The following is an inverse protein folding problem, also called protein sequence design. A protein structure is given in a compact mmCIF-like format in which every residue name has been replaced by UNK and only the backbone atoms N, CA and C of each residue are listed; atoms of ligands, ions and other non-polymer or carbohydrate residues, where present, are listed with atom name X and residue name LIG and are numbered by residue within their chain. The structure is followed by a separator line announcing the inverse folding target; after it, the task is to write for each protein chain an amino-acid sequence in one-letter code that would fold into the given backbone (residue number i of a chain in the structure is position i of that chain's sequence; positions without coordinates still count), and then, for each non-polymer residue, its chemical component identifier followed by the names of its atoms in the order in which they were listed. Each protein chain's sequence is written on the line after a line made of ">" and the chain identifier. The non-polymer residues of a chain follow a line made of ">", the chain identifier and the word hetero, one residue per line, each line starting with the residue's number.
data_IF_937923487028
#
_entry.id   IF_937923487028
#
_cell.length_a   1.000
_cell.length_b   1.000
_cell.length_c   1.000
_cell.angle_alpha   90.00
_cell.angle_beta   90.00
_cell.angle_gamma   90.00
#
_symmetry.space_group_name_H-M   'P 1'
#
loop_
_entity.id
_entity.type
_entity.pdbx_description
1 polymer ?
#
# COMPACT_ATOMS: atom_id res chain seq x y z
N UNK A 1 5.81 -0.85 -15.47
CA UNK A 1 6.96 0.11 -16.01
C UNK A 1 6.01 1.20 -15.99
N UNK A 2 6.81 2.57 -15.43
CA UNK A 2 6.31 3.95 -14.82
C UNK A 2 6.17 4.58 -16.21
N UNK A 3 6.52 4.49 -17.35
CA UNK A 3 6.38 5.51 -18.47
C UNK A 3 5.28 5.38 -19.64
N UNK A 4 4.16 4.04 -19.09
CA UNK A 4 3.08 4.22 -19.86
C UNK A 4 2.04 4.89 -18.72
N UNK A 5 2.40 4.73 -17.89
CA UNK A 5 1.42 5.50 -16.59
C UNK A 5 1.63 7.13 -16.86
N UNK A 6 2.93 7.23 -17.09
CA UNK A 6 3.51 8.93 -17.66
C UNK A 6 2.45 9.40 -18.54
N UNK A 7 2.58 8.42 -19.68
CA UNK A 7 2.34 8.85 -20.85
C UNK A 7 0.64 8.74 -21.23
N UNK A 8 0.08 8.29 -20.12
CA UNK A 8 -1.14 8.12 -19.81
C UNK A 8 -2.40 9.33 -19.43
N UNK A 9 -1.37 9.82 -18.86
CA UNK A 9 -1.45 10.85 -18.17
C UNK A 9 -1.29 12.64 -18.69
N UNK A 10 -0.25 12.20 -19.99
CA UNK A 10 0.27 13.47 -20.81
C UNK A 10 -1.27 13.15 -21.67
N UNK A 11 -1.56 12.17 -22.27
CA UNK A 11 -2.91 12.02 -23.19
C UNK A 11 -4.08 12.21 -22.50
N UNK A 12 -4.10 12.01 -20.87
CA UNK A 12 -5.23 12.87 -20.32
C UNK A 12 -5.33 14.36 -20.48
N UNK A 13 -4.40 15.11 -19.78
CA UNK A 13 -4.35 16.65 -19.83
C UNK A 13 -4.39 16.96 -21.33
N UNK A 14 -4.25 16.14 -22.83
CA UNK A 14 -4.58 16.42 -23.69
C UNK A 14 -5.54 16.38 -24.39
N UNK A 15 -6.72 15.78 -23.62
CA UNK A 15 -7.92 15.06 -23.49
C UNK A 15 -9.03 16.29 -23.31
N UNK A 16 -8.39 16.52 -22.05
CA UNK A 16 -8.69 17.32 -20.73
C UNK A 16 -8.28 18.45 -20.02
N UNK A 17 -7.71 19.80 -21.24
CA UNK A 17 -6.64 20.14 -19.91
C UNK A 17 -7.22 21.12 -19.23
N UNK A 18 -8.55 21.19 -18.97
CA UNK A 18 -8.98 21.81 -17.47
C UNK A 18 -8.53 21.08 -16.29
N UNK A 19 -7.98 20.08 -16.66
CA UNK A 19 -7.80 19.29 -14.90
C UNK A 19 -5.79 19.24 -15.45
N UNK A 20 -5.73 19.78 -15.86
CA UNK A 20 -3.45 19.72 -16.04
C UNK A 20 -3.39 20.95 -15.19
N UNK A 21 -3.51 21.66 -14.83
CA UNK A 21 -3.35 22.72 -14.09
C UNK A 21 -3.66 22.19 -12.26
N UNK A 22 -4.39 21.65 -11.86
CA UNK A 22 -5.29 20.85 -10.72
C UNK A 22 -4.44 20.32 -10.04
N UNK A 23 -4.04 20.38 -8.89
CA UNK A 23 -3.28 19.83 -7.60
C UNK A 23 -3.40 17.98 -8.15
N UNK A 24 -2.05 17.28 -8.46
CA UNK A 24 -2.59 16.33 -8.63
C UNK A 24 -2.13 15.44 -7.40
N UNK A 25 -2.65 13.98 -7.37
CA UNK A 25 -2.91 12.87 -6.11
C UNK A 25 -2.82 11.76 -7.05
N UNK A 26 -1.72 10.60 -6.53
CA UNK A 26 -1.79 9.36 -6.39
C UNK A 26 -2.22 8.66 -5.31
N UNK A 27 -3.33 8.25 -5.02
CA UNK A 27 -3.70 6.88 -4.61
C UNK A 27 -4.11 5.72 -4.95
N UNK A 28 -3.62 4.85 -3.85
CA UNK A 28 -3.97 3.44 -3.95
C UNK A 28 -4.18 2.81 -2.80
N UNK A 29 -4.27 1.47 -3.01
CA UNK A 29 -3.57 0.37 -1.70
C UNK A 29 -2.79 -0.57 -2.21
N UNK A 30 -2.69 -2.06 -0.97
CA UNK A 30 -1.81 -3.31 -1.15
C UNK A 30 -0.49 -2.89 -2.50
N UNK A 31 -0.32 -3.63 -3.25
CA UNK A 31 0.83 -3.64 -4.04
C UNK A 31 0.92 -2.09 -4.81
N UNK A 32 -0.34 -1.10 -4.90
CA UNK A 32 -0.14 -0.10 -5.10
C UNK A 32 1.31 0.79 -4.13
N UNK A 33 1.44 0.32 -2.93
CA UNK A 33 2.88 0.41 -2.04
C UNK A 33 4.08 0.43 -3.13
N UNK A 34 4.03 -0.40 -4.23
CA UNK A 34 5.35 -0.38 -5.24
C UNK A 34 5.10 0.22 -6.53
N UNK A 35 3.88 0.61 -6.81
CA UNK A 35 3.38 1.48 -8.02
C UNK A 35 3.45 2.91 -7.99
N UNK A 36 2.55 3.65 -6.64
CA UNK A 36 2.75 4.96 -6.38
C UNK A 36 3.92 5.52 -6.42
N UNK A 37 4.92 5.14 -5.30
CA UNK A 37 6.32 5.42 -5.33
C UNK A 37 7.00 5.50 -6.49
N UNK A 38 7.03 4.63 -7.30
CA UNK A 38 7.94 4.55 -8.83
C UNK A 38 7.05 5.30 -9.63
N UNK A 39 5.64 4.98 -9.84
CA UNK A 39 5.17 6.15 -10.72
C UNK A 39 5.25 7.89 -10.11
N UNK A 40 5.06 8.08 -8.74
CA UNK A 40 5.24 9.39 -8.41
C UNK A 40 6.88 10.42 -8.78
N UNK A 41 8.07 9.20 -8.55
CA UNK A 41 9.35 9.54 -8.73
C UNK A 41 9.66 9.77 -10.21
N UNK A 42 9.05 8.93 -10.76
CA UNK A 42 8.97 8.95 -12.56
C UNK A 42 8.53 10.53 -12.78
N UNK A 43 7.46 11.15 -12.84
CA UNK A 43 6.21 12.18 -12.65
C UNK A 43 7.28 13.15 -12.17
N UNK A 44 8.13 13.54 -10.96
CA UNK A 44 8.80 14.05 -10.58
C UNK A 44 10.53 14.53 -11.08
N UNK A 45 10.60 13.68 -11.74
CA UNK A 45 12.12 13.43 -12.69
C UNK A 45 11.90 14.02 -14.20
N UNK A 46 10.61 13.37 -14.29
CA UNK A 46 10.32 14.21 -15.63
C UNK A 46 9.90 15.63 -16.03
N UNK A 47 8.89 15.91 -14.67
CA UNK A 47 8.98 17.62 -14.35
C UNK A 47 9.71 18.23 -14.67
N UNK A 48 11.01 17.99 -14.09
CA UNK A 48 12.42 18.76 -14.03
C UNK A 48 13.13 18.78 -15.79
N UNK A 49 13.01 17.84 -16.30
CA UNK A 49 13.46 17.69 -17.84
C UNK A 49 12.24 19.00 -18.73
N UNK A 50 11.54 19.20 -18.12
CA UNK A 50 10.48 20.13 -18.81
C UNK A 50 10.19 19.76 -20.47
N UNK A 51 10.15 18.73 -20.77
CA UNK A 51 10.21 18.00 -22.11
C UNK A 51 8.66 17.92 -22.40
N UNK A 52 7.43 17.99 -21.58
CA UNK A 52 5.99 17.67 -21.55
C UNK A 52 5.73 18.58 -20.79
N UNK A 53 4.20 18.25 -20.55
CA UNK A 53 3.51 19.22 -19.86
C UNK A 53 3.92 19.11 -18.77
N UNK A 54 3.56 19.77 -17.38
CA UNK A 54 3.92 19.57 -16.35
C UNK A 54 3.15 18.95 -15.65
N UNK A 55 2.97 17.83 -14.71
CA UNK A 55 1.74 17.26 -13.76
C UNK A 55 2.28 17.96 -12.37
N UNK A 56 1.46 18.19 -12.31
CA UNK A 56 1.50 19.14 -10.66
C UNK A 56 1.04 18.20 -9.19
N UNK A 57 2.31 17.07 -9.37
CA UNK A 57 1.63 16.28 -8.41
C UNK A 57 2.30 16.81 -6.56
N UNK A 58 1.24 16.57 -6.44
CA UNK A 58 1.28 17.20 -4.77
C UNK A 58 1.47 16.36 -3.57
N UNK A 59 1.00 15.12 -4.07
CA UNK A 59 1.15 14.63 -2.44
C UNK A 59 0.96 12.29 -3.35
N UNK A 60 1.18 11.41 -2.03
CA UNK A 60 0.71 10.17 -2.53
C UNK A 60 0.10 10.18 -1.23
N UNK A 61 -0.46 8.83 -1.55
CA UNK A 61 -1.71 8.25 -0.11
C UNK A 61 -1.22 6.69 -0.68
N UNK A 62 -1.13 6.06 0.52
CA UNK A 62 -1.30 4.37 0.19
C UNK A 62 -1.52 3.88 1.44
N UNK A 63 -2.54 3.52 1.51
CA UNK A 63 -3.51 2.05 2.09
C UNK A 63 -3.01 0.83 1.84
N UNK A 64 -3.08 0.35 3.64
CA UNK A 64 -2.40 -1.13 3.31
C UNK A 64 -1.62 -1.40 2.67
N UNK A 65 -0.33 -0.67 2.40
CA UNK A 65 0.80 -0.95 1.07
C UNK A 65 1.95 -1.85 2.10
N UNK A 66 2.10 -2.81 0.44
CA UNK A 66 3.02 -3.16 0.21
C UNK A 66 4.28 -2.43 -0.23
N UNK A 67 5.30 -1.70 0.90
CA UNK A 67 6.16 -0.64 0.58
C UNK A 67 7.64 -1.59 0.35
N UNK A 68 7.93 -2.33 2.13
CA UNK A 68 9.45 -2.31 2.34
C UNK A 68 8.77 -3.68 2.81
N UNK A 69 9.09 -5.13 2.07
CA UNK A 69 9.31 -5.93 2.30
C UNK A 69 9.97 -6.58 3.75
N UNK A 70 11.54 -6.08 3.66
CA UNK A 70 12.22 -6.32 4.82
C UNK A 70 11.75 -6.08 5.64
N UNK A 71 11.15 -4.79 6.03
CA UNK A 71 10.63 -4.43 7.47
C UNK A 71 9.08 -5.14 7.66
N UNK A 72 7.96 -5.21 6.59
CA UNK A 72 6.70 -5.55 6.45
C UNK A 72 6.87 -7.16 7.14
N UNK A 73 7.22 -8.02 6.69
CA UNK A 73 7.44 -9.28 7.37
C UNK A 73 7.94 -9.95 8.16
N UNK A 74 8.78 -8.60 8.99
CA UNK A 74 8.88 -9.13 10.72
C UNK A 74 7.62 -8.95 11.68
N UNK A 75 6.80 -8.08 11.15
CA UNK A 75 5.72 -7.51 11.92
C UNK A 75 4.92 -8.56 11.63
N UNK A 76 4.68 -9.87 10.47
CA UNK A 76 3.60 -10.77 10.26
C UNK A 76 3.61 -11.60 11.70
N UNK A 77 4.65 -12.07 12.35
CA UNK A 77 4.18 -12.56 13.95
C UNK A 77 3.58 -11.83 14.53
N UNK A 78 3.65 -10.54 15.19
CA UNK A 78 3.33 -9.42 15.86
C UNK A 78 1.89 -9.47 15.73
N UNK A 79 1.65 -9.00 14.11
CA UNK A 79 -0.18 -8.95 13.86
C UNK A 79 -0.66 -10.30 14.17
N UNK A 80 -0.10 -11.81 13.57
CA UNK A 80 -0.50 -13.11 14.36
C UNK A 80 -0.82 -13.47 15.09
N UNK A 81 0.00 -12.90 16.65
CA UNK A 81 0.05 -13.68 17.42
C UNK A 81 -0.22 -12.65 18.71
N UNK A 82 0.29 -11.06 18.97
CA UNK A 82 0.29 -10.29 19.79
C UNK A 82 -0.59 -9.21 19.40
N UNK A 83 -1.59 -9.14 18.42
CA UNK A 83 -2.21 -8.07 17.85
C UNK A 83 -3.52 -7.58 18.68
N UNK A 84 -3.91 -6.71 19.22
CA UNK A 84 -5.27 -6.08 19.69
C UNK A 84 -6.80 -7.26 19.82
N UNK A 85 -6.63 -8.18 18.13
CA UNK A 85 -7.11 -9.21 18.09
C UNK A 85 -7.08 -10.58 18.56
N UNK A 86 -6.03 -10.72 19.86
CA UNK A 86 -5.67 -11.69 20.45
C UNK A 86 -4.77 -13.02 19.32
N UNK A 87 -4.05 -13.89 19.89
CA UNK A 87 -3.37 -14.77 18.87
C UNK A 87 -4.20 -15.98 18.11
N UNK A 88 -4.50 -15.59 16.68
CA UNK A 88 -5.12 -16.73 15.68
C UNK A 88 -4.00 -17.66 15.47
N UNK A 89 -2.66 -18.05 15.58
CA UNK A 89 -2.00 -18.92 15.83
C UNK A 89 -0.92 -19.80 17.21
N UNK A 90 -0.83 -20.72 17.77
CA UNK A 90 -0.52 -21.24 18.45
C UNK A 90 0.94 -20.54 19.02
N UNK A 91 1.59 -20.53 19.79
CA UNK A 91 3.32 -20.10 20.21
C UNK A 91 4.31 -20.70 19.30
N UNK A 92 4.16 -21.92 18.82
CA UNK A 92 5.15 -22.56 18.49
C UNK A 92 4.91 -22.27 16.93
N UNK A 93 3.76 -22.15 16.43
CA UNK A 93 3.97 -21.14 15.22
C UNK A 93 4.57 -20.21 15.17
N UNK A 94 4.25 -18.74 15.89
CA UNK A 94 4.98 -17.41 16.33
C UNK A 94 6.06 -17.49 16.19
N UNK A 95 6.57 -18.35 16.81
CA UNK A 95 8.29 -18.79 16.87
C UNK A 95 8.60 -19.29 15.74
N UNK A 96 7.71 -20.38 14.99
CA UNK A 96 8.26 -20.36 13.55
C UNK A 96 8.54 -19.21 12.34
N UNK A 97 7.37 -18.28 12.56
CA UNK A 97 8.01 -16.93 11.50
C UNK A 97 8.86 -16.36 12.13
N UNK A 98 8.83 -16.03 13.13
CA UNK A 98 10.57 -15.64 13.81
C UNK A 98 11.89 -15.94 13.78
N UNK A 99 11.62 -17.57 13.44
CA UNK A 99 13.13 -18.02 12.90
C UNK A 99 13.03 -18.33 11.37
N UNK A 100 11.97 -18.19 10.29
CA UNK A 100 11.81 -18.13 9.27
C UNK A 100 12.32 -16.74 8.52
N UNK A 101 11.45 -15.59 9.64
CA UNK A 101 12.22 -14.23 9.27
C UNK A 101 13.45 -13.79 9.61
N UNK A 102 14.81 -14.87 10.11
CA UNK A 102 15.64 -14.98 10.12
C UNK A 102 16.35 -15.21 8.32
N UNK A 103 15.87 -15.65 7.82
CA UNK A 103 16.29 -16.51 6.73
C UNK A 103 15.51 -15.47 5.95
N UNK A 104 14.77 -15.02 5.84
CA UNK A 104 13.88 -14.46 4.90
C UNK A 104 15.02 -12.74 4.48
N UNK A 105 14.71 -12.39 5.77
CA UNK A 105 15.95 -11.23 5.23
C UNK A 105 17.56 -11.26 5.28
N UNK A 106 17.76 -12.53 4.87
CA UNK A 106 18.90 -12.81 4.07
C UNK A 106 18.47 -12.40 2.56
N UNK A 107 17.93 -13.18 1.96
CA UNK A 107 17.23 -13.38 0.57
C UNK A 107 16.73 -12.09 0.64
N UNK A 108 16.00 -11.12 1.26
CA UNK A 108 15.65 -9.60 0.41
C UNK A 108 16.84 -8.79 0.67
N UNK A 109 18.06 -9.31 1.69
CA UNK A 109 18.77 -8.45 1.60
C UNK A 109 19.77 -8.35 0.09
N UNK A 110 20.05 -9.76 -0.31
CA UNK A 110 20.68 -10.14 -1.62
C UNK A 110 19.70 -9.38 -2.83
N UNK A 111 18.61 -9.36 -2.82
CA UNK A 111 17.79 -9.09 -3.75
C UNK A 111 18.00 -7.16 -3.49
N UNK A 112 17.70 -7.05 -2.90
CA UNK A 112 17.96 -5.40 -2.63
C UNK A 112 19.73 -4.65 -3.26
N UNK A 113 20.31 -5.25 -3.10
CA UNK A 113 21.89 -5.90 -3.38
C UNK A 113 22.21 -5.75 -4.77
N UNK A 114 21.32 -6.68 -5.56
CA UNK A 114 21.65 -7.37 -6.62
C UNK A 114 20.66 -6.99 -7.69
N UNK A 115 19.37 -6.27 -7.18
CA UNK A 115 17.63 -6.31 -8.06
C UNK A 115 17.77 -7.20 -9.19
N UNK A 116 18.53 -8.63 -9.11
CA UNK A 116 18.08 -9.53 -10.09
C UNK A 116 17.22 -10.71 -9.83
N UNK A 117 16.17 -10.28 -11.07
CA UNK A 117 14.70 -10.62 -11.15
C UNK A 117 14.77 -12.20 -10.16
N UNK A 118 15.74 -13.14 -10.49
CA UNK A 118 15.93 -14.41 -9.72
C UNK A 118 15.87 -14.68 -8.46
N UNK A 119 16.99 -13.96 -7.89
CA UNK A 119 17.31 -13.53 -6.28
C UNK A 119 16.26 -12.92 -5.76
N UNK A 120 15.69 -11.77 -6.47
CA UNK A 120 14.45 -11.14 -5.73
C UNK A 120 12.92 -12.58 -6.04
N UNK A 121 12.64 -13.24 -6.81
CA UNK A 121 11.82 -14.20 -6.94
C UNK A 121 12.09 -15.38 -5.76
N UNK A 122 13.41 -15.89 -5.50
CA UNK A 122 13.86 -16.50 -4.35
C UNK A 122 13.37 -15.96 -3.11
N UNK A 123 13.73 -14.85 -3.01
CA UNK A 123 13.74 -14.47 -1.37
C UNK A 123 11.78 -14.07 -1.15
N UNK A 124 11.10 -13.55 -2.30
CA UNK A 124 9.56 -13.21 -2.58
C UNK A 124 9.08 -15.01 -2.18
N UNK A 125 9.52 -16.11 -2.77
CA UNK A 125 9.01 -17.23 -2.46
C UNK A 125 9.54 -17.97 -1.06
N UNK A 126 10.42 -17.67 -0.62
CA UNK A 126 10.69 -17.92 0.26
C UNK A 126 9.98 -17.65 1.66
N UNK A 127 10.30 -15.93 1.51
CA UNK A 127 9.46 -15.46 2.82
C UNK A 127 7.58 -15.42 2.52
N UNK A 128 7.48 -15.39 1.86
CA UNK A 128 5.81 -15.63 1.38
C UNK A 128 5.58 -16.96 1.97
N UNK A 129 5.94 -18.38 1.63
CA UNK A 129 5.78 -19.55 1.86
C UNK A 129 6.03 -19.86 3.66
N UNK A 130 7.29 -18.96 4.25
CA UNK A 130 7.46 -19.47 5.29
C UNK A 130 6.96 -18.40 6.85
N UNK A 131 6.25 -17.52 5.77
CA UNK A 131 6.19 -16.59 7.04
C UNK A 131 4.63 -16.53 7.11
N UNK A 132 3.53 -16.22 6.02
CA UNK A 132 2.85 -15.90 5.39
C UNK A 132 1.79 -17.15 5.33
N UNK A 133 2.59 -18.34 4.69
CA UNK A 133 2.31 -19.67 4.93
C UNK A 133 2.05 -20.17 5.78
N UNK A 134 2.64 -19.88 6.86
CA UNK A 134 2.74 -20.50 8.91
C UNK A 134 1.38 -19.40 9.01
N UNK A 135 1.05 -17.96 8.92
CA UNK A 135 -0.26 -17.54 8.92
C UNK A 135 -1.81 -18.16 8.68
N UNK A 136 -1.62 -19.19 7.22
CA UNK A 136 -2.40 -19.45 6.67
C UNK A 136 -2.97 -20.45 7.64
N UNK A 137 -2.31 -21.23 8.10
CA UNK A 137 -2.34 -22.26 8.79
C UNK A 137 -3.84 -21.77 10.25
N UNK A 138 -4.14 -20.44 10.24
CA UNK A 138 -4.73 -19.96 11.18
C UNK A 138 -5.91 -20.27 11.10
N UNK A 139 -6.85 -20.30 9.62
CA UNK A 139 -7.69 -20.48 9.07
C UNK A 139 -8.17 -19.27 8.71
N UNK A 140 -7.51 -17.77 8.69
CA UNK A 140 -7.90 -16.41 8.96
C UNK A 140 -8.13 -15.83 7.67
N UNK A 141 -8.82 -14.84 7.15
CA UNK A 141 -8.62 -13.73 6.25
C UNK A 141 -7.31 -13.08 6.36
N UNK A 142 -6.35 -13.21 5.05
CA UNK A 142 -5.47 -12.07 4.81
C UNK A 142 -5.39 -10.82 5.16
N UNK A 143 -6.84 -10.61 4.33
CA UNK A 143 -7.10 -8.99 4.56
C UNK A 143 -8.11 -8.73 5.75
N UNK A 144 -8.37 -9.76 6.51
CA UNK A 144 -9.26 -8.94 8.02
C UNK A 144 -8.98 -10.40 8.83
N UNK A 145 -8.08 -10.22 9.89
CA UNK A 145 -7.46 -11.17 10.88
C UNK A 145 -8.84 -11.84 11.65
N UNK A 146 -9.75 -11.03 11.88
CA UNK A 146 -11.18 -11.48 12.62
C UNK A 146 -12.01 -12.14 11.87
N UNK A 147 -11.91 -12.21 10.38
CA UNK A 147 -13.05 -13.38 9.71
C UNK A 147 -11.55 -14.61 9.31
N UNK A 148 -12.75 -15.66 8.99
CA UNK A 148 -12.39 -16.75 7.94
C UNK A 148 -11.50 -16.68 7.30
N UNK A 149 -10.76 -17.69 7.07
CA UNK A 149 -10.27 -17.88 5.59
C UNK A 149 -11.44 -18.04 4.26
N UNK A 150 -11.45 -17.06 3.07
CA UNK A 150 -12.45 -17.29 2.35
C UNK A 150 -13.78 -16.74 2.21
N UNK A 151 -13.78 -15.56 3.13
CA UNK A 151 -14.26 -14.53 3.40
C UNK A 151 -14.49 -13.79 2.26
N UNK A 152 -15.25 -13.28 1.20
CA UNK A 152 -16.09 -12.48 0.43
C UNK A 152 -16.18 -11.41 1.00
N UNK A 153 -14.93 -10.55 1.56
CA UNK A 153 -15.09 -8.97 1.59
C UNK A 153 -14.18 -8.09 1.18
N UNK A 154 -14.49 -7.23 0.30
CA UNK A 154 -16.26 -6.66 -0.07
C UNK A 154 -16.75 -7.59 -0.81
N UNK A 155 -17.75 -7.31 -0.89
CA UNK A 155 -18.86 -8.34 -2.08
C UNK A 155 -18.16 -7.80 -3.60
N UNK A 156 -18.33 -8.99 -4.15
CA UNK A 156 -17.95 -9.06 -5.42
C UNK A 156 -19.05 -8.85 -6.69
N UNK A 157 -20.08 -8.54 -6.09
CA UNK A 157 -21.28 -8.37 -7.04
C UNK A 157 -21.35 -7.86 -8.52
N UNK A 158 -20.03 -6.42 -8.20
CA UNK A 158 -20.11 -5.66 -9.21
C UNK A 158 -19.33 -6.56 -10.74
N UNK A 159 -18.53 -7.11 -10.20
CA UNK A 159 -18.29 -8.03 -11.17
C UNK A 159 -19.53 -8.58 -12.70
N UNK A 160 -20.15 -9.25 -11.95
CA UNK A 160 -21.71 -9.04 -12.69
C UNK A 160 -22.05 -8.62 -13.77
N UNK A 161 -21.91 -7.22 -13.06
CA UNK A 161 -22.53 -5.82 -13.51
C UNK A 161 -21.25 -5.32 -14.92
N UNK A 162 -20.47 -5.57 -14.04
CA UNK A 162 -18.94 -5.12 -15.02
C UNK A 162 -18.79 -6.14 -16.55
N UNK A 163 -19.39 -7.10 -16.58
CA UNK A 163 -19.74 -8.60 -17.51
C UNK A 163 -21.01 -8.12 -18.12
N UNK A 164 -21.98 -7.06 -18.22
CA UNK A 164 -22.86 -7.22 -18.79
C UNK A 164 -23.01 -6.68 -20.08
N UNK A 165 -23.54 -6.84 -20.85
CA UNK A 165 -23.62 -5.92 -22.70
C UNK A 165 -23.76 -4.86 -22.93
N UNK A 166 -24.78 -4.35 -21.99
CA UNK A 166 -25.42 -3.11 -22.03
C UNK A 166 -24.37 -2.01 -21.57
N UNK A 167 -23.66 -2.23 -20.22
CA UNK A 167 -22.56 -1.54 -19.86
C UNK A 167 -21.53 -1.69 -20.19
N UNK A 168 -21.29 -2.36 -21.04
CA UNK A 168 -19.82 -2.55 -21.78
C UNK A 168 -20.12 -1.76 -22.88
N UNK A 169 -20.76 -1.59 -23.58
CA UNK A 169 -21.21 -0.85 -24.75
C UNK A 169 -21.95 1.06 -24.44
N UNK A 170 -22.35 0.92 -23.14
CA UNK A 170 -22.66 2.04 -22.66
C UNK A 170 -20.90 2.95 -21.94
N UNK A 171 -20.58 1.88 -21.29
CA UNK A 171 -19.03 2.61 -21.66
C UNK A 171 -17.90 2.55 -22.57
N UNK A 172 -18.33 2.07 -23.94
CA UNK A 172 -17.12 2.37 -24.88
C UNK A 172 -16.66 0.82 -24.83
N UNK A 173 -16.20 0.09 -23.98
CA UNK A 173 -15.75 -1.43 -23.59
C UNK A 173 -15.98 -2.12 -25.04
N UNK A 174 -15.23 -2.99 -25.76
CA UNK A 174 -15.81 -4.01 -26.94
C UNK A 174 -15.57 -5.29 -25.88
N UNK A 175 -16.88 -6.16 -26.29
CA UNK A 175 -17.32 -7.23 -25.35
C UNK A 175 -16.04 -7.67 -25.06
N UNK A 176 -16.05 -7.92 -24.08
CA UNK A 176 -15.32 -8.73 -23.23
C UNK A 176 -15.14 -9.49 -22.04
N UNK A 177 -14.69 -10.39 -21.51
CA UNK A 177 -14.83 -10.84 -20.20
C UNK A 177 -13.84 -9.65 -19.15
N UNK A 178 -14.70 -9.39 -17.80
CA UNK A 178 -13.95 -8.84 -16.95
C UNK A 178 -14.12 -9.26 -15.54
N UNK A 179 -12.85 -9.41 -15.05
CA UNK A 179 -12.24 -9.98 -14.14
C UNK A 179 -11.35 -9.08 -13.12
N UNK A 180 -11.40 -9.11 -12.11
CA UNK A 180 -11.23 -8.08 -10.99
C UNK A 180 -9.21 -8.24 -10.87
N UNK A 181 -9.29 -9.68 -10.86
CA UNK A 181 -7.24 -9.67 -11.06
C UNK A 181 -7.33 -10.81 -11.49
N UNK A 182 -6.73 -9.85 -12.91
CA UNK A 182 -6.16 -10.86 -14.29
C UNK A 182 -4.58 -11.92 -14.02
N UNK A 183 -5.03 -13.13 -14.01
CA UNK A 183 -3.77 -13.88 -13.97
C UNK A 183 -2.81 -13.20 -14.63
N UNK A 184 -2.79 -13.31 -15.81
CA UNK A 184 -1.66 -12.81 -16.70
C UNK A 184 -0.55 -12.04 -16.31
N UNK A 185 -1.11 -10.99 -15.93
CA UNK A 185 -0.49 -9.60 -15.43
C UNK A 185 0.51 -10.30 -14.00
N UNK A 186 0.00 -10.73 -13.17
CA UNK A 186 -0.04 -11.25 -11.80
C UNK A 186 1.08 -11.68 -12.13
N UNK A 187 0.99 -12.80 -12.59
CA UNK A 187 2.22 -13.92 -12.76
C UNK A 187 3.56 -13.70 -13.39
N UNK A 188 3.31 -12.38 -14.47
CA UNK A 188 4.69 -11.78 -14.97
C UNK A 188 5.16 -10.64 -14.38
N UNK A 189 4.03 -10.88 -12.89
CA UNK A 189 4.88 -9.43 -11.99
C UNK A 189 5.62 -10.42 -10.84
N UNK A 190 4.77 -11.70 -10.74
CA UNK A 190 5.35 -12.54 -9.69
C UNK A 190 6.64 -13.08 -9.59
N UNK A 191 6.83 -13.43 -11.27
CA UNK A 191 7.91 -14.19 -11.83
C UNK A 191 9.05 -13.35 -11.82
N UNK A 192 9.47 -12.12 -11.39
CA UNK A 192 10.41 -11.01 -11.50
C UNK A 192 10.59 -10.80 -10.18
N UNK A 193 9.90 -11.17 -8.87
CA UNK A 193 9.91 -11.19 -7.57
C UNK A 193 9.85 -9.47 -7.06
N UNK A 194 8.74 -9.01 -7.90
CA UNK A 194 8.48 -7.62 -7.70
C UNK A 194 8.17 -7.11 -6.07
N UNK A 195 7.23 -8.22 -5.25
CA UNK A 195 7.29 -8.10 -3.81
C UNK A 195 8.13 -8.07 -3.06
N UNK A 196 9.67 -8.51 -3.31
CA UNK A 196 10.81 -9.08 -2.37
C UNK A 196 11.59 -7.10 -2.72
N UNK A 197 11.06 -6.36 -3.52
CA UNK A 197 12.00 -4.94 -3.69
C UNK A 197 11.57 -3.95 -2.69
N UNK A 198 12.35 -2.84 -2.26
CA UNK A 198 11.96 -1.82 -1.80
C UNK A 198 11.60 -0.64 -2.70
N UNK A 199 10.55 -0.26 -1.95
CA UNK A 199 10.17 0.87 -2.55
C UNK A 199 10.27 2.52 -1.51
N UNK A 200 10.36 1.96 -0.26
CA UNK A 200 10.64 3.35 0.89
C UNK A 200 11.45 3.86 0.00
N UNK A 201 12.70 4.47 -0.28
CA UNK A 201 13.54 4.99 -0.92
C UNK A 201 13.13 6.08 -2.01
N UNK A 202 12.00 5.54 -2.38
CA UNK A 202 11.38 6.40 -3.20
C UNK A 202 10.35 7.60 -2.76
N UNK A 203 9.40 6.81 -1.59
CA UNK A 203 9.09 7.71 -0.69
C UNK A 203 9.70 8.76 -0.04
N UNK A 204 11.13 8.44 0.66
CA UNK A 204 12.14 9.17 0.88
C UNK A 204 12.48 10.12 -0.16
N UNK A 205 12.64 9.96 -1.27
CA UNK A 205 13.13 10.67 -2.47
C UNK A 205 11.83 11.87 -2.46
N UNK A 206 10.52 11.51 -2.60
CA UNK A 206 9.12 11.93 -2.61
C UNK A 206 9.25 13.29 -1.62
N UNK A 207 9.21 12.80 -0.10
CA UNK A 207 9.09 13.81 0.87
C UNK A 207 10.48 14.75 0.58
N UNK A 208 11.54 14.57 0.26
CA UNK A 208 12.40 15.49 0.38
C UNK A 208 12.90 16.43 -0.80
N UNK A 209 11.71 15.91 -1.96
CA UNK A 209 11.21 16.93 -3.33
C UNK A 209 9.83 17.81 -3.01
N UNK A 210 9.49 17.80 -1.34
CA UNK A 210 8.35 18.45 -1.42
C UNK A 210 7.17 17.70 -1.72
N UNK A 211 7.16 16.92 -2.11
CA UNK A 211 5.45 15.87 -2.19
C UNK A 211 5.42 14.98 -0.58
N UNK A 212 3.83 15.32 -0.34
CA UNK A 212 3.59 14.70 0.80
C UNK A 212 3.51 13.08 0.84
N UNK A 213 3.66 12.57 1.71
CA UNK A 213 2.96 10.98 2.12
C UNK A 213 2.18 11.02 2.93
N UNK A 214 0.97 10.57 2.71
CA UNK A 214 0.23 9.32 3.60
C UNK A 214 0.40 8.44 3.61
N UNK A 215 0.68 7.49 4.43
CA UNK A 215 0.28 6.25 4.96
C UNK A 215 -0.70 5.70 5.67
N UNK A 216 -2.02 4.95 5.23
CA UNK A 216 -3.41 4.85 6.03
C UNK A 216 -3.69 3.04 6.09
N UNK A 217 -3.97 2.92 7.07
CA UNK A 217 -3.58 1.15 6.93
C UNK A 217 -5.00 1.04 8.29
N UNK A 218 -5.43 -0.28 7.97
CA UNK A 218 -6.54 -0.88 8.29
C UNK A 218 -5.55 -1.38 9.60
N UNK A 219 -6.34 -1.67 10.93
CA UNK A 219 -5.45 -2.45 12.02
C UNK A 219 -5.93 -3.85 12.10
N UNK A 220 -7.04 -4.26 11.04
CA UNK A 220 -7.40 -5.94 10.92
C UNK A 220 -6.89 -6.02 9.91
N UNK A 221 -5.96 -6.08 9.04
CA UNK A 221 -5.41 -6.22 8.20
C UNK A 221 -3.63 -7.16 8.40
N UNK A 222 -3.56 -8.54 8.06
CA UNK A 222 -3.03 -9.46 7.85
C UNK A 222 -1.45 -8.66 7.04
N UNK A 223 -1.60 -9.35 5.81
CA UNK A 223 -0.99 -8.70 4.93
C UNK A 223 -0.47 -7.48 4.71
N UNK A 224 -0.46 -6.65 4.65
CA UNK A 224 -0.25 -4.99 4.85
C UNK A 224 -0.46 -4.64 6.26
N UNK A 225 -0.09 -5.25 7.40
CA UNK A 225 -0.61 -4.77 8.62
C UNK A 225 0.26 -3.81 9.11
N UNK A 226 -0.79 -2.78 10.25
CA UNK A 226 -0.34 -1.45 10.77
C UNK A 226 0.83 -1.92 11.66
N UNK A 227 1.46 -2.46 11.80
CA UNK A 227 2.61 -3.01 12.47
C UNK A 227 3.60 -2.44 11.48
N UNK A 228 4.07 -3.37 10.71
CA UNK A 228 4.90 -3.42 10.03
C UNK A 228 4.56 -1.62 8.76
N UNK A 229 3.47 -1.02 8.61
CA UNK A 229 3.46 -0.19 7.44
C UNK A 229 3.44 1.27 8.88
N UNK A 230 3.59 1.11 10.11
CA UNK A 230 4.28 2.04 11.26
C UNK A 230 5.55 2.13 11.04
N UNK A 231 6.47 1.04 11.26
CA UNK A 231 7.74 0.66 10.99
C UNK A 231 8.38 1.00 10.05
N UNK A 232 8.11 1.01 8.58
CA UNK A 232 8.45 1.18 7.28
C UNK A 232 8.18 3.14 7.65
N UNK A 233 7.38 3.66 8.18
CA UNK A 233 6.87 4.54 8.03
C UNK A 233 7.96 5.74 8.58
N UNK A 234 8.47 5.34 9.93
CA UNK A 234 9.41 5.96 11.19
C UNK A 234 10.68 5.71 10.16
N UNK A 235 11.12 4.62 9.17
CA UNK A 235 12.47 4.34 8.66
C UNK A 235 12.48 5.25 7.47
N UNK A 236 11.83 6.35 7.08
CA UNK A 236 11.51 7.19 5.68
C UNK A 236 12.54 7.93 6.31
N UNK A 237 13.82 8.32 5.39
CA UNK A 237 14.84 9.11 5.37
C UNK A 237 14.32 10.39 4.40
N UNK A 238 14.19 11.68 5.27
CA UNK A 238 13.96 12.58 5.50
C UNK A 238 14.03 13.86 6.28
N UNK A 239 14.13 15.15 5.92
CA UNK A 239 14.83 16.41 6.40
C UNK A 239 14.33 16.39 8.37
N UNK A 240 12.49 15.90 7.98
CA UNK A 240 11.45 16.14 9.13
C UNK A 240 11.40 14.61 10.04
N UNK A 241 12.81 13.61 9.53
CA UNK A 241 12.51 12.63 10.14
C UNK A 241 12.55 12.32 11.77
N UNK A 242 13.18 13.04 12.14
CA UNK A 242 13.94 13.66 13.47
C UNK A 242 12.38 14.00 14.47
N UNK A 243 11.74 14.81 13.68
CA UNK A 243 10.74 15.70 14.26
C UNK A 243 9.31 14.60 14.41
N UNK A 244 9.47 13.76 13.51
CA UNK A 244 8.08 12.59 12.98
C UNK A 244 8.70 11.62 14.34
N UNK A 245 9.68 11.22 14.34
CA UNK A 245 10.12 10.33 15.61
C UNK A 245 9.92 10.95 17.30
N UNK A 246 10.22 12.00 17.15
CA UNK A 246 9.65 12.92 18.52
C UNK A 246 7.76 13.25 18.40
N UNK A 247 7.19 12.81 17.45
CA UNK A 247 5.67 12.69 18.23
C UNK A 247 4.87 11.47 18.90
N UNK A 248 4.24 11.44 19.44
CA UNK A 248 3.79 10.82 20.08
C UNK A 248 2.55 10.15 18.99
N UNK A 249 2.61 8.60 18.31
CA UNK A 249 1.22 7.98 18.15
C UNK A 249 0.37 7.90 18.53
N UNK A 250 -0.69 9.29 18.66
CA UNK A 250 -1.68 9.71 19.24
C UNK A 250 -3.28 9.43 18.80
N UNK A 251 -3.96 9.22 19.96
CA UNK A 251 -5.53 8.60 19.53
C UNK A 251 -6.33 10.16 18.12
N UNK A 252 -6.58 9.42 17.09
CA UNK A 252 -6.98 10.79 15.81
C UNK A 252 -8.90 10.32 16.77
N UNK A 253 -9.43 11.46 16.61
CA UNK A 253 -10.30 11.69 17.32
C UNK A 253 -11.19 12.49 16.42
N UNK A 254 -12.62 12.26 16.01
CA UNK A 254 -13.60 12.85 15.07
C UNK A 254 -15.07 13.21 15.75
N UNK A 255 -15.21 14.15 16.19
CA UNK A 255 -16.49 14.76 16.91
C UNK A 255 -16.25 13.61 17.89
N UNK A 256 -15.91 13.53 18.59
CA UNK A 256 -15.76 12.62 20.29
C UNK A 256 -15.56 10.99 20.03
N UNK A 257 -15.38 10.79 18.81
CA UNK A 257 -15.48 9.37 18.61
C UNK A 257 -13.74 8.81 17.93
N UNK A 258 -13.05 8.08 18.80
CA UNK A 258 -11.65 7.91 18.59
C UNK A 258 -11.89 6.75 17.45
N UNK A 259 -11.16 7.53 16.14
CA UNK A 259 -11.54 6.41 14.96
C UNK A 259 -10.02 5.96 14.60
N UNK A 260 -9.15 6.11 15.27
CA UNK A 260 -8.04 5.50 15.30
C UNK A 260 -6.80 6.06 15.80
N UNK A 261 -5.85 6.17 15.51
CA UNK A 261 -4.41 6.67 15.70
C UNK A 261 -3.99 7.60 15.08
N UNK A 262 -2.78 8.61 15.07
CA UNK A 262 -2.34 9.63 13.82
C UNK A 262 -1.05 9.86 14.57
N UNK A 263 0.25 10.07 13.57
CA UNK A 263 1.13 10.77 13.85
C UNK A 263 1.33 11.42 12.36
N UNK A 264 1.42 13.19 12.50
CA UNK A 264 1.89 13.43 11.05
C UNK A 264 2.78 14.84 11.64
N UNK A 265 3.54 15.02 10.61
CA UNK A 265 4.55 16.13 10.70
C UNK A 265 4.83 16.82 8.96
N UNK A 266 4.43 18.02 9.08
CA UNK A 266 4.59 18.52 7.64
C UNK A 266 3.96 18.03 6.34
N UNK A 267 4.97 17.36 5.58
CA UNK A 267 4.99 16.54 4.45
C UNK A 267 4.32 14.79 4.83
N UNK A 268 4.81 14.34 5.87
CA UNK A 268 4.60 13.15 6.52
C UNK A 268 3.38 12.84 7.17
N UNK A 269 2.26 11.80 7.13
CA UNK A 269 1.60 11.46 7.76
C UNK A 269 1.36 9.90 7.68
N UNK A 270 1.04 9.28 9.35
CA UNK A 270 0.91 7.87 9.01
C UNK A 270 -0.58 7.73 10.03
N UNK A 271 -1.94 6.91 9.72
CA UNK A 271 -2.98 7.07 10.46
C UNK A 271 -3.11 5.27 10.44
N UNK A 272 -3.41 4.56 11.24
CA UNK A 272 -4.13 3.76 11.53
C UNK A 272 -5.40 4.02 11.96
N UNK A 273 -6.19 3.32 11.50
CA UNK A 273 -7.57 3.00 11.20
C UNK A 273 -7.97 1.74 11.68
N UNK A 274 -9.23 1.88 12.78
CA UNK A 274 -9.31 1.18 13.70
C UNK A 274 -10.63 0.35 12.80
N UNK A 275 -10.67 -1.30 13.58
CA UNK A 275 -11.98 -2.12 13.11
C UNK A 275 -12.44 -2.21 11.36
N UNK A 276 -11.01 -1.42 10.46
CA UNK A 276 -10.91 -1.88 9.14
C UNK A 276 -9.33 -3.04 8.55
N UNK A 277 -10.15 -3.57 7.90
CA UNK A 277 -9.41 -4.60 7.20
C UNK A 277 -8.12 -4.06 6.04
N UNK A 278 -8.40 -4.52 4.61
CA UNK A 278 -7.51 -4.23 3.62
C UNK A 278 -7.77 -3.13 2.96
N UNK A 279 -9.10 -2.99 2.45
CA UNK A 279 -9.34 -2.25 2.01
C UNK A 279 -10.20 -1.03 2.75
N UNK A 280 -9.20 -0.26 3.66
CA UNK A 280 -9.84 0.62 4.67
C UNK A 280 -11.52 1.45 4.08
N UNK A 281 -11.83 2.13 2.94
CA UNK A 281 -12.80 2.48 2.45
C UNK A 281 -14.18 1.97 2.71
N UNK A 282 -13.95 0.42 2.20
CA UNK A 282 -15.42 -0.49 2.77
C UNK A 282 -15.64 -0.74 4.25
N UNK A 283 -14.56 -0.52 4.91
CA UNK A 283 -14.94 -1.28 6.43
C UNK A 283 -15.40 0.45 7.24
N UNK A 284 -14.39 1.42 7.04
CA UNK A 284 -14.68 2.55 7.56
C UNK A 284 -15.04 3.71 6.66
N UNK A 285 -15.64 3.85 5.53
CA UNK A 285 -16.15 4.79 4.60
C UNK A 285 -16.27 6.24 4.99
N UNK A 286 -16.54 6.54 6.18
CA UNK A 286 -16.66 8.01 7.07
C UNK A 286 -15.14 8.34 7.42
N UNK A 287 -14.51 7.74 7.94
CA UNK A 287 -13.38 7.55 7.90
C UNK A 287 -11.92 7.87 6.85
N UNK A 288 -12.01 6.94 6.34
CA UNK A 288 -11.43 7.06 4.57
C UNK A 288 -12.03 8.00 4.46
N UNK A 289 -13.02 9.09 3.90
CA UNK A 289 -13.81 10.01 3.18
C UNK A 289 -12.84 11.23 3.67
N UNK A 290 -12.77 11.19 5.87
CA UNK A 290 -12.15 12.33 6.30
C UNK A 290 -10.70 12.17 6.00
N UNK A 291 -10.09 11.12 5.81
CA UNK A 291 -9.00 11.08 5.47
C UNK A 291 -8.39 11.63 4.09
N UNK A 292 -9.02 11.05 2.97
CA UNK A 292 -8.92 11.57 2.02
C UNK A 292 -9.48 13.51 2.00
N UNK A 293 -10.56 13.83 2.36
CA UNK A 293 -11.05 15.52 2.08
C UNK A 293 -9.75 15.64 3.01
N UNK A 294 -9.26 15.52 4.22
CA UNK A 294 -8.11 16.35 5.18
C UNK A 294 -7.10 16.41 4.31
N UNK A 295 -6.27 15.45 3.76
CA UNK A 295 -5.46 15.10 3.12
C UNK A 295 -5.17 16.29 1.97
N UNK A 296 -6.05 15.87 0.99
CA UNK A 296 -6.27 16.89 -0.46
C UNK A 296 -6.72 18.32 -0.41
N UNK A 297 -7.63 18.76 0.40
CA UNK A 297 -7.75 19.99 1.05
C UNK A 297 -6.53 20.51 2.01
N UNK A 298 -5.48 19.77 2.59
CA UNK A 298 -4.32 20.49 3.19
C UNK A 298 -5.23 20.81 4.77
N UNK A 299 -6.10 20.35 5.00
CA UNK A 299 -6.69 20.53 6.40
C UNK A 299 -5.87 19.40 7.47
N UNK A 300 -5.71 20.10 9.02
CA UNK A 300 -4.75 19.67 9.65
C UNK A 300 -5.75 18.56 10.52
N UNK A 301 -5.32 17.06 10.57
CA UNK A 301 -6.15 16.22 11.42
C UNK A 301 -5.89 16.16 12.53
#
# INVERSE_FOLDING_TARGET
>A
NPRLFYDAVQLFYEAFPQYSTLPFHLFGESFAGRYIPVYADYIVKRNRENEALNIPIESVGIGNGWINPLTQFKYGSTMACGSNYGPVLPPNSCHRMDLAYRQCTQFIQECYETDDSRVCFQADNYCTSNIDGVFGQSHRSYYDIRKPEGTIEPPQDYISLLNQADLQKAIGVNPMRFEECANGPFFTIASTGESARNSAPLLSFLLNNGIRVLNYVGDADYLCNWYGVYALTLELEHKDAKLFDAQMLRPWVYRGVELGQIQSINNLAFIRVYEAGHEVPYYQPEAALLIFDYWVNKKTF
#
